data_IF_154017168313
#
_entry.id   IF_154017168313
#
_cell.length_a   1.000
_cell.length_b   1.000
_cell.length_c   1.000
_cell.angle_alpha   90.00
_cell.angle_beta   90.00
_cell.angle_gamma   90.00
#
_symmetry.space_group_name_H-M   'P 1'
#
loop_
_entity.id
_entity.type
_entity.pdbx_description
1 polymer ?
#
# COMPACT_ATOMS: atom_id res chain seq x y z
N UNK A 1 -21.81 5.49 -18.38
CA UNK A 1 -23.26 6.30 -18.53
C UNK A 1 -23.63 7.06 -19.71
N UNK A 2 -22.42 6.65 -20.07
CA UNK A 2 -22.61 7.27 -21.85
C UNK A 2 -23.37 6.61 -23.01
N UNK A 3 -23.54 5.15 -22.38
CA UNK A 3 -24.08 3.77 -23.22
C UNK A 3 -25.96 4.23 -22.60
N UNK A 4 -26.62 4.25 -24.07
CA UNK A 4 -28.17 4.70 -23.84
C UNK A 4 -28.61 3.01 -23.61
N UNK A 5 -28.07 2.70 -22.74
CA UNK A 5 -28.48 1.41 -22.38
C UNK A 5 -29.32 0.79 -20.75
N UNK A 6 -30.08 -0.07 -20.66
CA UNK A 6 -30.44 0.04 -19.29
C UNK A 6 -28.90 0.13 -18.07
N UNK A 7 -28.28 -0.34 -18.11
CA UNK A 7 -27.09 -0.60 -17.10
C UNK A 7 -26.84 1.49 -16.99
N UNK A 8 -26.34 2.07 -17.83
CA UNK A 8 -26.38 3.28 -18.18
C UNK A 8 -27.33 4.12 -17.81
N UNK A 9 -28.82 3.89 -17.68
CA UNK A 9 -29.99 4.63 -17.41
C UNK A 9 -29.90 4.59 -15.59
N UNK A 10 -29.60 3.24 -15.39
CA UNK A 10 -30.00 2.76 -13.95
C UNK A 10 -28.46 3.40 -12.91
N UNK A 11 -27.45 3.33 -13.51
CA UNK A 11 -26.30 4.12 -13.35
C UNK A 11 -26.54 5.44 -12.80
N UNK A 12 -27.05 6.08 -14.34
CA UNK A 12 -27.25 7.53 -14.01
C UNK A 12 -28.07 7.97 -13.03
N UNK A 13 -29.56 7.12 -13.12
CA UNK A 13 -30.67 7.28 -11.75
C UNK A 13 -29.90 7.15 -10.78
N UNK A 14 -29.10 6.38 -9.88
CA UNK A 14 -28.75 5.77 -8.56
C UNK A 14 -26.95 7.29 -8.16
N UNK A 15 -26.23 8.03 -9.30
CA UNK A 15 -25.56 8.39 -9.26
C UNK A 15 -25.76 9.88 -9.19
N UNK A 16 -27.36 10.29 -10.16
CA UNK A 16 -27.24 11.96 -10.21
C UNK A 16 -28.41 12.03 -8.67
N UNK A 17 -28.83 11.17 -8.56
CA UNK A 17 -29.86 11.36 -6.76
C UNK A 17 -28.72 11.96 -5.95
N UNK A 18 -27.70 10.10 -5.59
CA UNK A 18 -27.14 10.38 -4.60
C UNK A 18 -26.23 11.63 -4.60
N UNK A 19 -25.46 12.27 -5.85
CA UNK A 19 -24.40 13.33 -5.90
C UNK A 19 -24.80 14.58 -6.02
N UNK A 20 -26.20 14.52 -6.51
CA UNK A 20 -26.90 15.89 -6.13
C UNK A 20 -27.33 16.14 -4.80
N UNK A 21 -27.97 14.62 -3.68
CA UNK A 21 -28.28 15.44 -2.68
C UNK A 21 -27.10 15.18 -1.30
N UNK A 22 -25.69 14.79 -1.77
CA UNK A 22 -24.50 15.19 -1.16
C UNK A 22 -24.25 16.64 -1.23
N UNK A 23 -24.06 17.11 -2.30
CA UNK A 23 -24.17 18.59 -2.90
C UNK A 23 -24.90 19.46 -2.43
N UNK A 24 -26.23 19.21 -2.23
CA UNK A 24 -26.97 20.19 -1.35
C UNK A 24 -27.32 20.08 -0.16
N UNK A 25 -26.58 19.05 0.38
CA UNK A 25 -26.37 19.29 1.88
C UNK A 25 -25.35 20.11 2.11
N UNK A 26 -24.55 20.57 1.33
CA UNK A 26 -23.36 21.72 1.68
C UNK A 26 -24.28 23.47 1.55
N UNK A 27 -24.40 24.43 2.48
CA UNK A 27 -23.40 24.26 3.78
C UNK A 27 -24.18 23.67 4.57
N UNK A 28 -25.32 23.16 4.52
CA UNK A 28 -26.06 22.85 5.78
C UNK A 28 -25.48 21.73 6.82
N UNK A 29 -25.20 21.03 6.68
CA UNK A 29 -24.45 19.95 7.16
C UNK A 29 -22.78 20.31 7.46
N UNK A 30 -22.22 20.78 6.67
CA UNK A 30 -20.86 21.34 6.57
C UNK A 30 -20.68 22.33 5.71
N UNK A 31 -19.71 23.17 5.61
CA UNK A 31 -19.42 24.24 4.70
C UNK A 31 -18.21 23.49 4.29
N UNK A 32 -17.19 22.51 4.61
CA UNK A 32 -16.06 21.85 3.95
C UNK A 32 -16.42 20.51 3.36
N UNK A 33 -16.49 20.26 1.82
CA UNK A 33 -16.69 19.43 1.06
C UNK A 33 -15.77 18.02 1.35
N UNK A 34 -14.88 18.25 1.32
CA UNK A 34 -13.57 17.52 2.26
C UNK A 34 -14.31 16.61 3.40
N UNK A 35 -15.04 17.05 4.81
CA UNK A 35 -15.93 16.48 5.37
C UNK A 35 -16.44 15.56 4.57
N UNK A 36 -17.67 15.55 4.01
CA UNK A 36 -18.68 15.34 2.83
C UNK A 36 -18.25 13.81 2.57
N UNK A 37 -16.85 14.10 1.87
CA UNK A 37 -15.90 12.68 1.22
C UNK A 37 -15.43 11.85 1.80
N UNK A 38 -14.89 12.30 2.94
CA UNK A 38 -14.44 11.55 4.22
C UNK A 38 -15.68 10.57 4.79
N UNK A 39 -16.85 11.67 5.53
CA UNK A 39 -17.84 10.54 6.03
C UNK A 39 -18.49 8.91 4.96
N UNK A 40 -18.48 9.29 3.78
CA UNK A 40 -18.49 8.79 2.82
C UNK A 40 -17.49 7.66 3.10
N UNK A 41 -16.74 7.51 2.47
CA UNK A 41 -15.11 6.80 2.23
C UNK A 41 -14.95 6.15 3.65
N UNK A 42 -15.05 6.70 4.71
CA UNK A 42 -15.31 6.07 6.15
C UNK A 42 -16.40 5.33 6.83
N UNK A 43 -17.81 5.84 5.85
CA UNK A 43 -18.67 5.45 6.79
C UNK A 43 -19.56 3.88 6.02
N UNK A 44 -19.17 4.59 4.62
CA UNK A 44 -19.65 3.68 3.63
C UNK A 44 -18.69 2.50 3.03
N UNK A 45 -16.95 2.90 3.31
CA UNK A 45 -16.52 2.26 2.64
C UNK A 45 -16.15 2.54 1.05
N UNK A 46 -16.55 4.02 0.63
CA UNK A 46 -16.48 4.15 -0.39
C UNK A 46 -15.22 4.00 -1.09
N UNK A 47 -15.11 3.81 -2.00
CA UNK A 47 -13.36 4.78 -2.77
C UNK A 47 -12.98 6.03 -2.74
N UNK A 48 -14.40 6.71 -3.42
CA UNK A 48 -13.89 7.97 -3.79
C UNK A 48 -15.34 8.70 -2.87
N UNK A 49 -15.08 9.81 -2.40
CA UNK A 49 -16.35 10.54 -2.03
C UNK A 49 -17.05 11.59 -3.19
N UNK A 50 -17.92 11.86 -2.48
CA UNK A 50 -19.24 12.54 -3.40
C UNK A 50 -18.74 13.51 -4.65
N UNK A 51 -17.53 14.61 -4.40
CA UNK A 51 -17.32 15.25 -5.00
C UNK A 51 -15.72 14.84 -5.56
N UNK A 52 -15.00 14.03 -4.89
CA UNK A 52 -13.98 13.31 -6.28
C UNK A 52 -14.53 12.37 -7.34
N UNK A 53 -16.08 11.75 -6.93
CA UNK A 53 -16.72 11.60 -8.16
C UNK A 53 -17.44 12.78 -9.22
N UNK A 54 -18.05 13.75 -8.73
CA UNK A 54 -18.32 15.18 -9.36
C UNK A 54 -17.17 15.22 -9.99
N UNK A 55 -15.96 15.47 -9.91
CA UNK A 55 -14.33 15.70 -10.51
C UNK A 55 -14.20 14.37 -11.43
N UNK A 56 -14.43 13.36 -11.45
CA UNK A 56 -14.17 12.28 -12.24
C UNK A 56 -15.24 12.59 -13.64
N UNK A 57 -16.33 12.64 -13.15
CA UNK A 57 -17.95 12.93 -14.28
C UNK A 57 -17.40 14.10 -14.99
N UNK A 58 -16.89 15.34 -14.35
CA UNK A 58 -17.21 16.94 -14.59
C UNK A 58 -18.31 17.52 -13.96
N UNK A 59 -18.00 18.22 -13.29
CA UNK A 59 -19.14 18.76 -12.49
C UNK A 59 -20.15 19.85 -13.47
N UNK A 60 -19.19 20.06 -14.97
CA UNK A 60 -20.24 21.30 -15.16
C UNK A 60 -21.33 20.83 -16.43
N UNK A 61 -20.36 19.05 -16.88
CA UNK A 61 -21.43 18.38 -17.51
C UNK A 61 -22.45 17.46 -16.67
N UNK A 62 -22.42 17.31 -15.51
CA UNK A 62 -23.13 17.00 -14.61
C UNK A 62 -24.17 18.03 -14.73
N UNK A 63 -24.18 19.00 -14.25
CA UNK A 63 -24.91 20.26 -13.64
C UNK A 63 -25.98 20.42 -14.96
N UNK A 64 -25.20 20.37 -16.28
CA UNK A 64 -26.02 20.44 -17.54
C UNK A 64 -26.94 19.53 -17.90
N UNK A 65 -26.73 18.17 -17.29
CA UNK A 65 -27.26 16.76 -17.64
C UNK A 65 -28.25 17.22 -16.49
N UNK A 66 -28.29 17.44 -15.38
CA UNK A 66 -29.40 17.73 -14.45
C UNK A 66 -30.21 18.69 -14.82
N UNK A 67 -30.06 19.92 -15.62
CA UNK A 67 -31.19 20.70 -15.64
C UNK A 67 -31.69 19.69 -17.42
N UNK A 68 -31.29 18.98 -18.03
CA UNK A 68 -31.23 18.96 -19.32
C UNK A 68 -32.63 17.76 -18.55
N UNK A 69 -32.46 17.39 -17.78
CA UNK A 69 -33.82 16.13 -16.68
C UNK A 69 -34.60 17.27 -16.40
N UNK A 70 -34.76 18.54 -16.09
CA UNK A 70 -35.43 19.28 -15.19
C UNK A 70 -35.27 19.05 -13.75
N UNK A 71 -34.06 18.75 -13.58
CA UNK A 71 -33.99 18.15 -11.92
C UNK A 71 -33.10 19.49 -11.44
N UNK A 72 -33.21 19.75 -10.41
CA UNK A 72 -32.51 20.75 -9.31
C UNK A 72 -31.06 20.70 -9.16
N UNK A 73 -30.25 21.44 -9.80
CA UNK A 73 -28.72 22.07 -9.50
C UNK A 73 -28.37 22.32 -8.25
N UNK A 74 -27.91 21.24 -7.16
CA UNK A 74 -27.07 22.37 -6.19
C UNK A 74 -26.12 23.24 -6.54
N UNK A 75 -26.23 24.46 -5.39
CA UNK A 75 -25.53 25.69 -5.67
C UNK A 75 -24.21 26.03 -5.77
N UNK A 76 -23.63 24.90 -4.82
CA UNK A 76 -22.37 24.31 -5.03
C UNK A 76 -21.83 23.77 -6.28
N UNK A 77 -22.34 23.50 -6.83
CA UNK A 77 -22.42 22.57 -8.12
C UNK A 77 -22.50 23.60 -9.48
N UNK A 78 -23.33 24.68 -9.35
CA UNK A 78 -23.44 25.70 -9.71
C UNK A 78 -22.44 26.59 -9.81
N UNK A 79 -22.12 26.85 -8.88
CA UNK A 79 -20.82 27.86 -8.14
C UNK A 79 -19.41 27.61 -8.61
N UNK A 80 -19.35 26.17 -8.58
CA UNK A 80 -17.98 25.34 -9.55
C UNK A 80 -17.20 25.20 -10.68
N UNK A 81 -18.97 25.50 -11.73
CA UNK A 81 -19.23 25.94 -13.02
C UNK A 81 -18.12 25.15 -13.38
N UNK A 82 -17.17 25.17 -14.64
CA UNK A 82 -16.50 24.75 -14.94
C UNK A 82 -14.66 24.41 -14.70
N UNK A 83 -15.01 24.53 -13.46
CA UNK A 83 -13.68 24.00 -12.52
C UNK A 83 -14.02 22.51 -11.77
N UNK A 84 -13.27 22.34 -10.90
CA UNK A 84 -13.21 20.90 -10.40
C UNK A 84 -13.04 21.59 -8.60
N UNK A 85 -13.81 20.27 -8.18
CA UNK A 85 -13.99 20.63 -6.52
C UNK A 85 -12.69 20.35 -6.28
N UNK A 86 -11.53 19.82 -6.67
CA UNK A 86 -10.32 19.69 -6.07
C UNK A 86 -9.48 19.74 -6.69
N UNK A 87 -8.37 20.81 -6.54
CA UNK A 87 -7.41 20.94 -8.12
C UNK A 87 -6.08 20.96 -6.66
N UNK A 88 -4.64 21.08 -7.89
CA UNK A 88 -3.82 20.34 -7.02
C UNK A 88 -3.12 22.18 -7.20
N UNK A 89 -2.53 22.77 -6.64
CA UNK A 89 -1.67 24.25 -6.47
C UNK A 89 -0.40 23.88 -5.59
N UNK A 90 0.36 24.61 -5.92
CA UNK A 90 1.79 24.79 -4.77
C UNK A 90 2.12 23.51 -4.69
N UNK A 91 2.06 22.08 -5.22
CA UNK A 91 2.60 20.87 -4.84
C UNK A 91 1.27 20.79 -3.33
N UNK A 92 0.38 21.08 -3.19
CA UNK A 92 -0.78 21.07 -2.33
C UNK A 92 -2.05 20.70 -2.57
N UNK A 93 -3.28 19.74 -2.36
CA UNK A 93 -4.12 19.70 -2.65
C UNK A 93 -5.42 20.67 -2.04
N UNK A 94 -6.10 21.25 -2.57
CA UNK A 94 -7.20 22.58 -2.14
C UNK A 94 -8.65 22.20 -3.53
N UNK A 95 -9.20 22.60 -1.86
CA UNK A 95 -10.51 22.38 -2.18
C UNK A 95 -11.56 23.50 -2.73
N UNK A 96 -12.63 23.54 -3.50
CA UNK A 96 -13.41 24.50 -3.68
C UNK A 96 -14.58 24.70 -2.50
N UNK A 97 -14.65 26.16 -1.89
CA UNK A 97 -15.09 26.46 -1.26
C UNK A 97 -16.61 27.16 -1.54
N UNK A 98 -17.59 27.16 -0.40
CA UNK A 98 -18.77 27.50 -0.77
C UNK A 98 -18.79 29.25 -1.52
N UNK A 99 -17.57 30.00 -0.59
CA UNK A 99 -17.30 31.60 -1.02
C UNK A 99 -17.05 31.84 -2.74
N UNK A 100 -16.11 30.21 -3.34
CA UNK A 100 -15.94 30.22 -5.02
C UNK A 100 -13.78 30.53 -4.66
N UNK A 101 -13.85 30.40 -3.23
CA UNK A 101 -12.03 29.91 -2.98
C UNK A 101 -11.75 28.80 -2.98
N UNK A 102 -10.30 28.54 -3.04
CA UNK A 102 -9.71 27.03 -3.37
C UNK A 102 -8.83 27.10 -1.86
N UNK A 103 -8.92 26.59 -0.96
CA UNK A 103 -8.31 26.23 0.27
C UNK A 103 -7.95 24.75 0.49
N UNK A 104 -6.36 25.10 1.03
CA UNK A 104 -5.77 23.88 1.09
C UNK A 104 -6.44 22.94 1.97
N UNK A 105 -6.26 21.76 1.42
CA UNK A 105 -7.06 20.48 2.75
C UNK A 105 -6.00 20.25 3.56
N UNK A 106 -6.80 20.24 4.96
CA UNK A 106 -5.53 19.78 6.29
C UNK A 106 -5.82 18.67 6.44
N UNK A 107 -4.76 17.94 6.42
CA UNK A 107 -5.03 16.87 7.06
C UNK A 107 -4.16 16.58 8.39
N UNK A 108 -5.24 15.88 9.34
CA UNK A 108 -4.08 15.49 11.04
C UNK A 108 -2.85 15.44 10.95
N UNK A 109 -1.97 15.68 11.98
CA UNK A 109 -0.57 15.14 11.86
C UNK A 109 -0.20 14.01 11.80
N UNK A 110 0.29 13.73 11.25
CA UNK A 110 0.64 12.34 11.17
C UNK A 110 0.26 11.53 9.92
N UNK A 111 -0.72 12.02 9.13
CA UNK A 111 -1.06 11.39 7.67
C UNK A 111 -0.47 11.38 6.63
N UNK A 112 0.11 10.54 5.89
CA UNK A 112 0.75 10.82 4.95
C UNK A 112 0.14 9.54 3.70
N UNK A 113 0.09 9.98 2.58
CA UNK A 113 -0.24 8.96 1.47
C UNK A 113 0.70 8.96 0.54
N UNK A 114 1.19 7.70 -0.35
CA UNK A 114 2.15 8.30 -1.55
C UNK A 114 1.56 8.95 -2.41
N UNK A 115 -0.03 9.65 -2.50
CA UNK A 115 -0.13 10.78 -3.25
C UNK A 115 0.27 12.19 -3.00
N UNK A 116 0.19 12.75 -1.76
CA UNK A 116 1.11 13.46 -0.71
C UNK A 116 2.33 13.16 -1.38
N UNK A 117 2.96 12.31 -1.38
CA UNK A 117 4.51 12.30 -1.54
C UNK A 117 5.16 12.55 -3.09
N UNK A 118 4.06 11.74 -3.96
CA UNK A 118 4.05 11.87 -5.42
C UNK A 118 3.83 13.38 -6.13
N UNK A 119 3.10 14.38 -5.25
CA UNK A 119 2.47 15.28 -5.88
C UNK A 119 3.41 16.50 -6.29
N UNK A 120 3.19 16.53 -7.49
CA UNK A 120 4.26 17.67 -8.10
C UNK A 120 5.52 17.33 -8.49
N UNK A 121 5.96 15.89 -8.06
CA UNK A 121 7.07 15.15 -8.50
C UNK A 121 6.97 14.24 -9.40
N UNK A 122 8.56 14.00 -9.78
CA UNK A 122 8.89 12.57 -10.72
C UNK A 122 9.23 11.48 -10.04
N UNK A 123 8.94 10.70 -9.87
CA UNK A 123 9.80 9.45 -9.67
C UNK A 123 11.58 8.96 -9.71
N UNK A 124 12.00 9.09 -8.91
CA UNK A 124 13.23 8.92 -8.80
C UNK A 124 13.64 7.36 -9.78
N UNK A 125 12.98 6.36 -9.94
CA UNK A 125 12.74 5.43 -10.73
C UNK A 125 11.42 4.73 -10.87
N UNK A 126 11.32 4.24 -11.60
CA UNK A 126 9.70 3.82 -12.62
C UNK A 126 9.75 2.62 -13.40
N UNK A 127 8.86 1.68 -13.47
CA UNK A 127 8.78 0.88 -14.20
C UNK A 127 7.25 0.28 -14.17
N UNK A 128 6.64 -0.70 -14.91
CA UNK A 128 5.52 -0.86 -14.69
C UNK A 128 4.85 -1.57 -13.68
N UNK A 129 5.27 -2.01 -12.60
CA UNK A 129 5.36 -2.65 -11.72
C UNK A 129 5.79 -2.02 -9.83
N UNK A 130 6.97 -1.17 -10.24
CA UNK A 130 7.43 -0.51 -9.31
C UNK A 130 7.21 0.90 -9.64
N UNK A 131 7.20 2.41 -8.26
CA UNK A 131 8.12 3.50 -8.18
C UNK A 131 8.94 3.77 -7.22
N UNK A 132 10.09 4.85 -7.30
CA UNK A 132 10.64 4.88 -6.45
C UNK A 132 10.43 6.42 -6.34
N UNK A 133 10.15 6.85 -4.62
CA UNK A 133 9.80 8.40 -4.40
C UNK A 133 10.65 8.73 -3.19
N UNK A 134 11.32 10.30 -3.30
CA UNK A 134 11.83 10.69 -2.20
C UNK A 134 10.39 11.13 -1.21
N UNK A 135 11.01 10.56 -0.01
CA UNK A 135 9.97 10.77 0.62
C UNK A 135 10.83 11.97 1.65
N UNK A 136 11.40 12.79 1.42
CA UNK A 136 11.98 13.56 2.62
C UNK A 136 12.87 13.47 3.34
N UNK A 137 13.43 14.00 4.05
CA UNK A 137 14.86 13.52 4.96
C UNK A 137 15.48 12.15 4.80
N UNK A 138 16.25 12.19 3.55
CA UNK A 138 17.12 11.21 2.85
C UNK A 138 16.29 9.84 2.68
N UNK A 139 15.37 10.08 2.72
CA UNK A 139 14.08 8.64 2.80
C UNK A 139 13.77 7.67 1.83
N UNK A 140 14.26 7.07 1.09
CA UNK A 140 13.32 6.31 -0.40
C UNK A 140 11.95 5.96 0.29
N UNK A 141 11.19 5.85 -0.38
CA UNK A 141 10.07 4.78 -0.69
C UNK A 141 9.90 3.83 -1.63
N UNK A 142 9.86 2.62 -1.87
CA UNK A 142 9.53 1.85 -3.06
C UNK A 142 8.06 1.57 -2.70
N UNK A 143 7.36 1.88 -3.70
CA UNK A 143 5.80 1.74 -4.22
C UNK A 143 5.36 0.92 -5.12
N UNK A 144 4.80 -0.40 -4.53
CA UNK A 144 4.60 -1.55 -5.69
C UNK A 144 3.27 -1.02 -6.04
N UNK A 145 3.22 -1.14 -7.69
CA UNK A 145 1.95 -0.17 -8.41
C UNK A 145 1.34 -1.34 -9.17
N UNK A 146 1.99 -3.06 -9.38
CA UNK A 146 1.48 -3.82 -9.89
C UNK A 146 0.07 -4.82 -9.65
N UNK A 147 -0.48 -5.32 -10.53
CA UNK A 147 -1.72 -5.72 -10.41
C UNK A 147 -2.40 -6.42 -8.82
N UNK A 148 -2.92 -5.88 -7.58
CA UNK A 148 -2.89 -6.77 -6.52
C UNK A 148 -1.80 -6.26 -5.47
N UNK A 149 -0.17 -5.46 -6.18
CA UNK A 149 1.29 -5.51 -6.11
C UNK A 149 1.47 -6.95 -5.70
N UNK A 150 0.85 -7.52 -6.99
CA UNK A 150 1.91 -8.82 -7.23
C UNK A 150 3.17 -8.79 -7.66
N UNK A 151 4.48 -9.54 -6.59
CA UNK A 151 5.77 -9.47 -7.23
C UNK A 151 5.78 -10.03 -8.56
N UNK A 152 6.43 -9.34 -9.21
CA UNK A 152 7.36 -10.28 -10.75
C UNK A 152 8.99 -9.55 -10.54
N UNK A 153 9.40 -9.94 -11.99
CA UNK A 153 10.81 -9.24 -11.96
C UNK A 153 10.99 -8.13 -11.99
N UNK A 154 10.18 -7.57 -12.13
CA UNK A 154 10.32 -5.88 -12.25
C UNK A 154 9.79 -5.08 -11.10
N UNK A 155 9.68 -5.69 -10.40
CA UNK A 155 9.32 -5.39 -8.89
C UNK A 155 10.78 -5.34 -7.80
N UNK A 156 11.67 -6.70 -8.21
CA UNK A 156 12.68 -6.84 -7.66
C UNK A 156 13.52 -6.38 -8.46
N UNK A 157 13.73 -5.83 -10.11
CA UNK A 157 14.52 -5.24 -10.61
C UNK A 157 14.52 -4.01 -9.62
N UNK A 158 13.37 -3.12 -9.15
CA UNK A 158 13.14 -1.17 -8.53
C UNK A 158 13.56 -1.71 -7.52
N UNK A 159 13.68 -2.61 -6.32
CA UNK A 159 14.09 -2.95 -5.47
C UNK A 159 15.51 -3.05 -4.94
N UNK A 160 15.87 -4.04 -6.10
CA UNK A 160 17.20 -4.03 -6.03
C UNK A 160 18.37 -2.61 -6.36
N UNK A 161 17.18 -1.58 -7.86
CA UNK A 161 17.97 -0.52 -7.49
C UNK A 161 17.44 0.52 -6.31
N UNK A 162 16.44 0.59 -5.58
CA UNK A 162 16.32 1.27 -4.06
C UNK A 162 17.49 0.89 -3.29
N UNK A 163 17.83 -0.74 -3.40
CA UNK A 163 19.05 -0.94 -2.30
C UNK A 163 20.43 -0.25 -3.15
N UNK A 164 20.60 -0.32 -4.50
CA UNK A 164 21.42 0.74 -5.05
C UNK A 164 21.56 2.16 -4.58
N UNK A 165 20.46 3.06 -4.57
CA UNK A 165 20.27 4.26 -4.42
C UNK A 165 20.79 4.49 -3.00
N UNK A 166 20.36 3.70 -1.60
CA UNK A 166 20.77 3.80 -0.32
C UNK A 166 22.08 3.49 -0.11
N UNK A 167 23.10 2.56 -0.94
CA UNK A 167 24.30 1.98 -0.88
C UNK A 167 25.24 2.75 -1.13
N UNK A 168 24.90 3.67 -2.40
CA UNK A 168 25.23 4.86 -2.64
C UNK A 168 25.71 5.93 -1.50
N UNK A 169 24.77 6.41 -0.73
CA UNK A 169 24.63 7.13 -0.08
C UNK A 169 23.60 8.55 -0.51
N UNK A 170 22.81 7.94 -1.38
CA UNK A 170 21.96 8.95 -1.88
C UNK A 170 20.92 9.17 -0.98
N UNK A 171 20.34 8.31 -0.23
CA UNK A 171 19.55 7.91 0.83
C UNK A 171 19.57 7.29 1.57
N UNK A 172 19.40 7.71 2.63
CA UNK A 172 19.99 7.01 4.31
C UNK A 172 18.91 6.06 4.94
N UNK A 173 17.93 6.12 4.17
CA UNK A 173 16.65 4.61 4.16
C UNK A 173 15.74 4.54 3.76
N UNK A 174 15.04 3.20 3.72
CA UNK A 174 13.94 2.60 2.66
C UNK A 174 13.03 2.31 3.61
N UNK A 175 11.67 2.74 2.53
CA UNK A 175 10.71 2.48 3.43
C UNK A 175 9.61 1.62 1.62
N UNK A 176 9.10 0.81 2.11
CA UNK A 176 8.33 -0.11 1.62
C UNK A 176 7.35 -0.44 1.85
N UNK A 177 6.13 0.38 0.80
CA UNK A 177 4.85 0.60 0.92
C UNK A 177 4.14 0.93 0.79
N UNK A 178 2.77 1.50 -0.25
CA UNK A 178 2.23 2.04 -0.66
C UNK A 178 0.70 2.04 -0.46
N UNK A 179 -0.05 2.63 -1.02
CA UNK A 179 -1.87 2.92 -0.54
C UNK A 179 -3.18 2.33 -0.87
N UNK A 180 -2.49 1.52 -1.63
CA UNK A 180 -3.49 -0.02 -2.64
C UNK A 180 -4.16 -0.46 -1.00
N UNK A 181 -5.09 -1.19 -1.50
CA UNK A 181 -5.84 -1.96 -0.11
C UNK A 181 -5.22 -3.19 0.71
N UNK A 182 -3.81 -3.51 0.04
CA UNK A 182 -3.25 -4.73 0.26
C UNK A 182 -1.49 -4.32 0.19
N UNK A 183 -0.67 -4.96 0.83
CA UNK A 183 0.63 -4.42 0.72
C UNK A 183 1.43 -5.75 -0.53
N UNK A 184 0.77 -6.86 -0.35
CA UNK A 184 0.93 -7.76 -1.77
C UNK A 184 0.37 -9.20 -1.24
N UNK A 185 -0.09 -9.13 -2.34
CA UNK A 185 -0.62 -10.62 -2.67
C UNK A 185 0.25 -11.75 -2.81
N UNK A 186 1.66 -11.68 -3.33
CA UNK A 186 2.78 -12.51 -3.49
C UNK A 186 3.25 -12.28 -4.57
N UNK A 187 3.45 -13.80 -5.04
CA UNK A 187 4.46 -13.89 -5.99
C UNK A 187 3.29 -14.09 -7.36
N UNK A 188 3.78 -13.16 -8.52
CA UNK A 188 2.83 -13.39 -9.68
C UNK A 188 2.62 -15.23 -10.38
N UNK A 189 1.96 -16.04 -9.74
CA UNK A 189 1.20 -17.27 -10.11
C UNK A 189 1.24 -17.22 -11.46
N UNK A 190 0.98 -16.70 -11.71
CA UNK A 190 -0.08 -16.74 -13.43
C UNK A 190 1.35 -16.87 -14.56
N UNK A 191 2.81 -15.50 -14.19
CA UNK A 191 4.10 -15.98 -15.20
C UNK A 191 4.50 -17.13 -14.10
N UNK A 192 4.59 -17.58 -12.72
CA UNK A 192 5.68 -18.66 -12.46
C UNK A 192 4.93 -20.01 -13.01
N UNK A 193 3.43 -20.28 -13.01
CA UNK A 193 2.34 -21.24 -13.64
C UNK A 193 3.33 -21.53 -15.27
N UNK A 194 3.29 -20.35 -15.74
CA UNK A 194 3.22 -20.33 -17.42
C UNK A 194 4.83 -20.82 -17.02
N UNK A 195 5.74 -20.29 -16.75
CA UNK A 195 6.69 -20.83 -16.88
C UNK A 195 7.28 -22.52 -16.80
N UNK A 196 6.99 -22.64 -15.64
CA UNK A 196 6.28 -24.49 -15.58
C UNK A 196 6.05 -24.80 -16.32
N UNK A 197 4.84 -24.69 -16.56
CA UNK A 197 4.04 -25.65 -17.94
C UNK A 197 4.91 -25.85 -19.04
N UNK A 198 5.81 -24.44 -19.53
CA UNK A 198 6.70 -24.61 -20.73
C UNK A 198 7.85 -25.22 -20.17
N UNK A 199 8.18 -26.01 -18.90
CA UNK A 199 9.67 -26.47 -18.42
C UNK A 199 10.59 -25.54 -18.71
N UNK A 200 11.01 -24.48 -18.76
CA UNK A 200 11.59 -23.38 -18.45
C UNK A 200 11.99 -23.30 -17.18
N UNK A 201 12.86 -24.50 -16.48
CA UNK A 201 13.46 -24.58 -15.23
C UNK A 201 14.48 -23.29 -15.24
N UNK A 202 15.11 -23.59 -15.67
CA UNK A 202 16.62 -22.25 -15.63
C UNK A 202 15.86 -20.73 -15.33
N UNK A 203 14.61 -20.29 -16.18
CA UNK A 203 14.04 -19.66 -15.72
C UNK A 203 13.08 -19.18 -13.99
N UNK A 204 12.86 -20.50 -13.87
CA UNK A 204 12.58 -20.94 -12.44
C UNK A 204 14.04 -20.27 -11.18
N UNK A 205 14.49 -20.60 -11.68
CA UNK A 205 15.87 -21.08 -11.02
C UNK A 205 16.56 -19.37 -10.69
N UNK A 206 16.34 -18.57 -12.06
CA UNK A 206 16.98 -17.37 -12.11
C UNK A 206 16.04 -16.59 -11.68
N UNK A 207 14.40 -16.60 -11.62
CA UNK A 207 13.43 -15.64 -10.55
C UNK A 207 13.73 -16.00 -8.94
N UNK A 208 13.82 -17.50 -8.44
CA UNK A 208 14.32 -17.82 -7.18
C UNK A 208 15.16 -17.18 -6.85
N UNK A 209 16.51 -17.10 -7.69
CA UNK A 209 17.76 -16.63 -6.90
C UNK A 209 17.94 -15.11 -7.09
N UNK A 210 17.38 -14.85 -8.06
CA UNK A 210 16.82 -13.07 -8.44
C UNK A 210 16.49 -12.34 -6.70
N UNK A 211 15.01 -13.20 -6.49
CA UNK A 211 14.35 -12.98 -5.73
C UNK A 211 15.51 -13.31 -4.59
N UNK A 212 16.08 -14.23 -4.32
CA UNK A 212 16.50 -14.63 -3.00
C UNK A 212 17.71 -13.38 -2.68
N UNK A 213 18.75 -12.85 -3.96
CA UNK A 213 19.45 -11.67 -3.70
C UNK A 213 19.42 -10.46 -3.45
N UNK A 214 17.92 -9.99 -4.11
CA UNK A 214 17.49 -8.76 -3.77
C UNK A 214 16.85 -8.97 -2.64
N UNK A 215 16.18 -10.04 -1.71
CA UNK A 215 15.88 -9.90 -0.53
C UNK A 215 17.10 -9.63 0.50
N UNK A 216 17.98 -10.50 0.22
CA UNK A 216 19.25 -10.60 1.01
C UNK A 216 20.05 -8.54 1.11
N UNK A 217 20.09 -8.19 0.23
CA UNK A 217 20.57 -7.07 -0.49
C UNK A 217 20.07 -6.03 0.41
N UNK A 218 18.60 -6.18 0.67
CA UNK A 218 17.57 -5.34 1.51
C UNK A 218 18.24 -5.76 3.02
N UNK A 219 17.99 -6.51 3.43
CA UNK A 219 18.29 -7.31 4.89
C UNK A 219 19.46 -7.28 5.87
N UNK A 220 20.86 -7.43 4.64
CA UNK A 220 22.23 -6.75 5.12
C UNK A 220 22.68 -5.80 4.43
N UNK A 221 22.14 -4.50 3.80
CA UNK A 221 22.58 -3.50 3.24
C UNK A 221 22.56 -2.34 4.56
N UNK A 222 23.97 -1.80 4.38
CA UNK A 222 24.28 -0.76 5.00
C UNK A 222 23.27 -0.11 5.44
N UNK A 223 22.33 0.41 4.81
CA UNK A 223 21.08 1.40 5.69
C UNK A 223 19.78 0.72 6.28
N UNK A 224 19.26 1.34 7.01
CA UNK A 224 17.80 0.61 7.22
C UNK A 224 16.71 0.24 6.55
N UNK A 225 15.76 -0.84 6.87
CA UNK A 225 14.72 -0.85 5.59
C UNK A 225 13.74 -1.50 6.39
N UNK A 226 12.49 -0.26 6.71
CA UNK A 226 11.18 -0.52 6.95
C UNK A 226 9.76 -1.20 6.15
N UNK A 227 9.29 -2.07 6.12
CA UNK A 227 7.93 -2.30 5.77
C UNK A 227 6.69 -1.41 6.11
N UNK A 228 6.05 -0.50 5.70
CA UNK A 228 4.81 -0.39 5.93
C UNK A 228 3.54 -1.38 5.41
N UNK A 229 2.91 -1.78 6.20
CA UNK A 229 1.80 -2.76 5.74
C UNK A 229 0.56 -2.88 5.98
N UNK A 230 -0.11 -2.77 5.11
CA UNK A 230 -1.49 -3.11 5.50
C UNK A 230 -2.35 -4.47 4.59
N UNK A 231 -4.04 -4.54 5.19
CA UNK A 231 -4.32 -5.61 4.50
C UNK A 231 -3.36 -7.00 4.08
N UNK A 232 -3.44 -7.28 3.06
CA UNK A 232 -3.16 -8.86 2.51
C UNK A 232 -1.29 -8.41 2.71
N UNK A 233 -0.72 -9.05 2.96
CA UNK A 233 1.00 -9.72 3.01
C UNK A 233 1.16 -11.10 2.42
N UNK A 234 0.80 -11.37 1.48
CA UNK A 234 1.04 -12.92 1.37
C UNK A 234 2.09 -13.45 0.49
N UNK A 235 2.83 -14.59 0.63
CA UNK A 235 3.74 -15.23 0.40
C UNK A 235 5.08 -14.45 0.41
N UNK A 236 5.14 -14.18 -0.98
CA UNK A 236 6.82 -13.31 -1.43
C UNK A 236 6.37 -12.12 -1.10
N UNK A 237 5.42 -11.47 -1.23
CA UNK A 237 5.36 -10.27 0.27
C UNK A 237 5.01 -10.09 1.67
N UNK A 238 5.02 -11.45 2.45
CA UNK A 238 5.62 -11.41 3.25
C UNK A 238 7.06 -11.84 3.51
N UNK A 239 7.82 -12.74 2.18
CA UNK A 239 9.06 -12.68 2.21
C UNK A 239 9.86 -11.27 2.36
N UNK A 240 9.38 -10.88 1.98
CA UNK A 240 9.60 -9.39 1.40
C UNK A 240 9.35 -8.18 3.08
N UNK A 241 8.82 -8.33 3.67
CA UNK A 241 8.58 -7.78 5.35
C UNK A 241 9.58 -8.51 6.13
N UNK A 242 9.48 -9.80 6.30
CA UNK A 242 10.71 -10.57 7.09
C UNK A 242 12.05 -10.57 6.62
N UNK A 243 12.15 -9.47 5.19
CA UNK A 243 13.70 -9.03 4.96
C UNK A 243 13.83 -7.39 5.60
N UNK A 244 12.51 -6.99 5.98
CA UNK A 244 12.86 -6.04 6.65
C UNK A 244 13.51 -5.54 7.66
N UNK A 245 14.17 -4.52 8.41
CA UNK A 245 14.77 -4.75 9.59
C UNK A 245 13.76 -3.95 10.90
N UNK A 246 12.43 -3.55 9.91
CA UNK A 246 11.05 -3.27 11.13
C UNK A 246 10.35 -3.37 9.82
N UNK A 247 8.64 -3.91 10.24
CA UNK A 247 7.51 -3.81 10.16
C UNK A 247 6.91 -2.42 11.19
N UNK A 248 5.99 -1.61 9.96
CA UNK A 248 5.51 -0.79 10.66
C UNK A 248 3.96 -1.40 10.12
N UNK A 249 2.94 -2.24 10.64
CA UNK A 249 1.54 -2.62 10.46
C UNK A 249 0.55 -1.78 10.92
N UNK A 250 -0.38 -1.79 9.81
CA UNK A 250 -1.42 -1.36 10.04
C UNK A 250 -2.19 -2.59 11.15
N UNK A 251 -2.82 -2.40 11.69
CA UNK A 251 -4.09 -3.17 12.83
C UNK A 251 -4.42 -4.94 11.81
N UNK A 252 -4.77 -3.84 10.89
CA UNK A 252 -5.55 -5.23 10.41
C UNK A 252 -4.30 -5.56 8.68
N UNK A 253 -3.43 -6.03 9.14
CA UNK A 253 -2.44 -6.69 8.13
C UNK A 253 -2.70 -8.48 8.57
N UNK A 254 -3.01 -9.12 7.21
CA UNK A 254 -3.05 -10.17 7.18
C UNK A 254 -1.99 -10.75 6.40
N UNK A 255 -1.10 -11.46 7.25
CA UNK A 255 0.44 -12.13 6.72
C UNK A 255 0.90 -13.49 6.79
N UNK A 256 0.89 -13.98 5.79
CA UNK A 256 1.24 -15.64 5.93
C UNK A 256 2.38 -15.88 5.11
N UNK A 257 2.98 -16.98 4.81
CA UNK A 257 3.62 -17.50 3.86
C UNK A 257 3.23 -19.00 3.68
N UNK A 258 1.84 -18.64 2.35
CA UNK A 258 0.87 -19.52 1.61
C UNK A 258 1.19 -20.37 0.60
N UNK A 259 2.37 -20.18 0.27
CA UNK A 259 3.08 -20.96 -1.04
C UNK A 259 2.56 -22.65 -1.15
N UNK A 260 2.56 -23.20 -0.04
CA UNK A 260 2.11 -24.64 -0.19
C UNK A 260 0.34 -25.01 -0.43
N UNK A 261 -0.10 -23.79 -0.04
CA UNK A 261 -1.55 -23.72 -0.72
C UNK A 261 -1.63 -23.81 -2.17
N UNK A 262 -0.96 -23.41 -2.58
CA UNK A 262 -0.57 -23.63 -4.72
C UNK A 262 0.22 -24.05 -4.71
N UNK A 263 0.94 -25.15 -4.17
CA UNK A 263 2.13 -26.60 -4.46
C UNK A 263 3.46 -26.14 -4.72
N UNK A 264 3.76 -24.88 -3.89
CA UNK A 264 5.16 -24.57 -3.54
C UNK A 264 5.26 -24.30 -2.74
N UNK A 265 7.09 -24.10 -1.78
CA UNK A 265 7.15 -23.50 -0.75
C UNK A 265 7.98 -22.09 -0.99
N UNK A 266 8.03 -21.42 0.53
CA UNK A 266 8.47 -19.96 0.49
C UNK A 266 9.75 -20.67 -0.07
N UNK A 267 10.06 -19.87 -1.24
CA UNK A 267 11.47 -19.62 -1.96
C UNK A 267 12.65 -18.63 -1.60
N UNK A 268 12.37 -17.31 -1.02
CA UNK A 268 13.16 -16.11 -1.11
C UNK A 268 13.31 -15.99 0.08
N UNK A 269 13.30 -17.08 1.16
CA UNK A 269 13.77 -16.79 2.61
C UNK A 269 12.70 -17.29 3.85
N UNK A 270 11.66 -17.18 3.02
CA UNK A 270 10.53 -17.30 4.40
C UNK A 270 10.97 -18.43 5.68
N UNK A 271 10.90 -19.82 4.93
CA UNK A 271 11.59 -20.71 5.83
C UNK A 271 12.60 -20.65 6.78
N UNK A 272 13.25 -19.79 6.50
CA UNK A 272 14.71 -19.79 7.12
C UNK A 272 14.52 -18.35 8.10
N UNK A 273 13.73 -17.45 7.75
CA UNK A 273 13.21 -16.15 9.05
C UNK A 273 12.21 -16.80 9.77
N UNK A 274 11.07 -17.72 9.47
CA UNK A 274 10.32 -18.15 10.33
C UNK A 274 11.17 -18.74 11.50
N UNK A 275 12.05 -20.34 10.55
CA UNK A 275 13.09 -20.90 11.97
C UNK A 275 14.32 -20.05 12.58
N UNK A 276 14.49 -18.89 12.06
CA UNK A 276 15.08 -18.09 12.80
C UNK A 276 14.79 -17.68 13.87
N UNK A 277 13.62 -16.63 13.75
CA UNK A 277 12.19 -16.05 14.63
C UNK A 277 11.45 -16.85 15.69
N UNK A 278 11.73 -18.36 15.25
CA UNK A 278 11.16 -19.18 16.46
C UNK A 278 12.48 -19.53 17.06
N UNK A 279 13.08 -19.92 16.68
CA UNK A 279 14.44 -20.63 17.41
C UNK A 279 14.73 -20.04 18.26
N UNK A 280 14.85 -18.54 17.96
CA UNK A 280 15.30 -17.19 19.52
C UNK A 280 14.35 -17.21 20.34
N UNK A 281 13.02 -17.29 20.05
CA UNK A 281 12.18 -17.21 21.31
C UNK A 281 12.25 -18.03 22.14
N UNK A 282 12.57 -17.46 23.77
CA UNK A 282 12.77 -18.15 24.79
C UNK A 282 11.97 -18.95 25.43
N UNK A 283 10.24 -18.84 24.29
CA UNK A 283 8.84 -19.48 25.16
C UNK A 283 8.94 -20.37 23.97
N UNK A 284 9.57 -21.05 22.76
CA UNK A 284 9.47 -21.73 21.87
C UNK A 284 9.45 -23.25 22.69
N UNK A 285 8.99 -24.55 22.16
CA UNK A 285 9.00 -25.45 22.40
C UNK A 285 10.42 -25.93 22.56
N UNK A 286 11.27 -26.37 23.60
CA UNK A 286 12.27 -27.24 23.85
C UNK A 286 12.62 -28.61 23.20
N UNK A 287 13.97 -28.72 22.80
CA UNK A 287 14.17 -29.98 21.97
C UNK A 287 14.69 -29.59 20.43
N UNK A 288 15.38 -30.29 19.78
CA UNK A 288 15.59 -30.59 18.65
C UNK A 288 14.24 -30.27 17.31
N UNK A 289 12.88 -30.46 17.39
CA UNK A 289 12.14 -30.34 16.66
C UNK A 289 11.67 -29.61 17.24
N UNK A 290 11.55 -29.09 18.07
CA UNK A 290 10.11 -28.03 18.80
C UNK A 290 10.01 -27.16 18.12
N UNK A 291 10.85 -25.57 17.55
CA UNK A 291 10.69 -24.88 16.62
C UNK A 291 10.15 -25.17 15.57
N UNK A 292 10.52 -26.21 15.25
CA UNK A 292 10.47 -26.99 13.39
C UNK A 292 9.00 -27.23 13.19
N UNK A 293 8.46 -27.89 14.12
CA UNK A 293 6.77 -28.66 14.54
C UNK A 293 6.21 -27.50 14.16
N UNK A 294 6.43 -26.46 15.12
CA UNK A 294 5.97 -25.16 14.97
C UNK A 294 5.69 -24.03 13.41
N UNK A 295 6.50 -24.41 12.82
CA UNK A 295 7.12 -23.92 11.70
C UNK A 295 6.45 -24.40 10.56
N UNK A 296 6.38 -25.84 11.08
CA UNK A 296 6.26 -26.57 9.78
C UNK A 296 4.47 -26.76 10.00
N UNK A 297 3.39 -26.78 11.01
CA UNK A 297 2.07 -26.12 11.00
C UNK A 297 1.67 -25.09 10.57
N UNK A 298 2.47 -24.12 10.92
CA UNK A 298 2.01 -22.60 10.19
C UNK A 298 2.35 -22.82 8.82
N UNK A 299 3.17 -23.28 8.11
CA UNK A 299 3.70 -22.94 6.16
C UNK A 299 3.05 -24.13 5.78
N UNK A 300 2.44 -25.45 6.42
CA UNK A 300 2.55 -26.60 6.09
C UNK A 300 0.43 -26.35 5.61
N UNK A 301 0.13 -25.34 6.66
CA UNK A 301 -1.05 -24.97 6.04
C UNK A 301 -1.96 -23.80 6.01
N UNK A 302 -0.91 -23.21 5.17
CA UNK A 302 -1.05 -22.08 4.80
C UNK A 302 -1.24 -20.91 5.57
N UNK A 303 -1.14 -21.04 6.46
CA UNK A 303 -1.71 -20.23 7.98
C UNK A 303 -1.73 -18.91 7.72
N UNK A 304 -2.47 -17.67 7.75
CA UNK A 304 -2.46 -16.24 7.59
C UNK A 304 -3.09 -15.77 8.67
N UNK A 305 -2.52 -14.91 9.23
CA UNK A 305 -2.72 -14.19 10.61
C UNK A 305 -4.19 -13.00 10.13
N UNK A 306 -4.91 -13.26 11.25
CA UNK A 306 -6.38 -11.99 11.09
C UNK A 306 -5.90 -11.05 11.38
N UNK A 307 -4.88 -10.58 12.17
CA UNK A 307 -4.77 -9.37 12.36
C UNK A 307 -2.85 -9.52 12.47
N UNK A 308 -2.22 -8.07 12.94
CA UNK A 308 -1.18 -7.79 12.99
C UNK A 308 -0.78 -8.16 14.72
N UNK A 309 -1.56 -8.34 15.83
CA UNK A 309 -1.69 -8.57 16.95
C UNK A 309 -1.24 -10.19 17.04
N UNK A 310 -1.86 -11.17 16.29
CA UNK A 310 -1.94 -12.56 15.58
C UNK A 310 -0.50 -12.58 15.21
N UNK A 311 -0.22 -11.57 14.08
CA UNK A 311 0.83 -11.68 12.97
C UNK A 311 2.29 -12.27 14.21
N UNK A 312 2.23 -11.05 15.38
CA UNK A 312 3.31 -11.15 16.14
C UNK A 312 3.54 -12.42 17.21
N UNK A 313 1.93 -12.69 17.64
CA UNK A 313 2.06 -14.54 17.97
C UNK A 313 2.36 -15.74 17.27
N UNK A 314 2.19 -15.40 15.75
CA UNK A 314 2.98 -15.92 14.59
C UNK A 314 4.08 -16.29 14.39
N UNK A 315 4.28 -14.84 14.69
CA UNK A 315 6.34 -14.39 14.80
C UNK A 315 6.41 -14.28 13.00
N UNK A 316 5.40 -13.52 12.89
CA UNK A 316 5.28 -12.95 11.30
C UNK A 316 6.30 -11.40 11.52
N UNK A 317 5.61 -10.86 12.86
CA UNK A 317 6.08 -9.66 13.66
C UNK A 317 7.15 -10.38 15.15
N UNK A 318 7.94 -9.48 15.23
CA UNK A 318 8.69 -9.40 16.17
C UNK A 318 8.47 -8.47 17.13
N UNK A 319 8.74 -8.25 18.52
CA UNK A 319 8.48 -7.81 19.72
C UNK A 319 9.30 -6.33 19.10
N UNK A 320 10.32 -5.94 18.31
CA UNK A 320 10.40 -4.95 18.30
C UNK A 320 9.09 -3.93 16.70
N UNK A 321 8.53 -4.44 16.04
CA UNK A 321 7.73 -4.17 14.60
C UNK A 321 6.49 -3.49 15.71
N UNK A 322 6.28 -2.49 15.31
CA UNK A 322 5.09 -1.87 15.69
C UNK A 322 3.97 -1.91 14.98
N UNK A 323 2.39 -1.78 14.99
CA UNK A 323 1.30 -1.51 14.84
C UNK A 323 0.67 -0.34 15.24
N UNK A 324 0.23 0.58 14.12
CA UNK A 324 -0.66 1.37 14.12
C UNK A 324 -2.44 1.31 13.60
N UNK A 325 -3.16 1.53 14.79
CA UNK A 325 -3.99 1.59 14.29
C UNK A 325 -5.16 2.54 13.08
N UNK A 326 -4.28 3.44 12.94
CA UNK A 326 -5.14 3.93 12.22
C UNK A 326 -4.19 3.83 10.35
N UNK A 327 -4.86 3.64 9.60
CA UNK A 327 -4.35 3.30 8.10
C UNK A 327 -3.43 4.25 7.45
N UNK A 328 -4.04 5.37 7.42
CA UNK A 328 -3.57 6.94 7.13
C UNK A 328 -1.90 7.11 7.68
N UNK A 329 -1.92 6.81 8.94
CA UNK A 329 -0.10 7.12 9.33
C UNK A 329 0.61 6.21 9.29
N UNK A 330 0.45 5.20 8.89
CA UNK A 330 0.95 3.63 8.79
C UNK A 330 2.40 4.13 7.67
N UNK A 331 2.46 4.70 6.98
CA UNK A 331 3.48 5.15 5.85
C UNK A 331 4.29 6.69 6.78
N UNK A 332 3.65 7.50 7.41
CA UNK A 332 4.40 8.35 8.47
C UNK A 332 5.29 7.64 9.43
N UNK A 333 4.60 6.44 10.33
CA UNK A 333 5.19 5.97 11.36
C UNK A 333 5.90 4.86 10.80
N UNK A 334 5.70 4.60 9.77
CA UNK A 334 7.25 3.75 9.03
C UNK A 334 8.20 4.90 8.64
N UNK A 335 8.04 5.72 8.01
CA UNK A 335 9.26 6.91 7.96
C UNK A 335 9.90 6.99 8.98
N UNK A 336 9.00 7.25 9.89
CA UNK A 336 9.86 8.14 11.58
C UNK A 336 10.32 6.66 12.21
N UNK A 337 10.05 5.33 11.74
CA UNK A 337 10.52 4.36 12.20
C UNK A 337 12.36 4.02 11.66
N UNK A 338 11.79 4.20 10.35
CA UNK A 338 13.26 4.00 9.63
C UNK A 338 14.36 5.67 10.06
N UNK A 339 13.86 6.88 9.99
CA UNK A 339 14.80 7.64 10.49
C UNK A 339 15.05 7.26 12.09
N UNK A 340 14.60 6.85 13.11
CA UNK A 340 15.06 6.39 14.56
C UNK A 340 16.06 5.04 14.31
N UNK A 341 15.99 4.30 13.45
CA UNK A 341 16.85 3.12 12.85
C UNK A 341 18.37 3.54 12.10
N UNK A 342 18.35 4.98 11.90
CA UNK A 342 19.37 5.48 11.00
C UNK A 342 20.61 5.75 12.22
N UNK A 343 20.63 6.03 12.99
CA UNK A 343 21.48 6.60 13.81
C UNK A 343 22.42 5.36 14.56
N UNK A 344 23.27 5.07 14.62
CA UNK A 344 24.51 3.96 14.57
C UNK A 344 23.71 2.76 14.04
N UNK A 345 23.02 2.46 13.08
CA UNK A 345 22.52 1.60 12.52
C UNK A 345 23.94 0.53 12.06
N UNK A 346 23.59 -0.81 12.29
CA UNK A 346 24.25 -2.02 11.83
C UNK A 346 23.80 -2.79 11.10
N UNK A 347 23.66 -3.76 10.01
CA UNK A 347 23.18 -4.32 9.15
C UNK A 347 22.92 -5.89 9.91
N UNK A 348 21.92 -6.84 10.21
CA UNK A 348 22.31 -7.80 10.95
C UNK A 348 23.63 -9.04 10.47
N UNK A 349 24.65 -9.34 10.80
CA UNK A 349 25.33 -10.36 10.42
C UNK A 349 25.20 -11.39 9.52
N UNK A 350 25.31 -11.44 8.38
CA UNK A 350 25.32 -12.58 7.64
C UNK A 350 25.35 -14.72 7.67
N UNK A 351 25.78 -14.04 8.60
CA UNK A 351 26.33 -15.92 9.47
C UNK A 351 25.05 -16.19 10.41
N UNK A 352 24.47 -15.18 11.10
CA UNK A 352 23.55 -15.49 12.01
C UNK A 352 22.29 -15.59 11.10
#
# INVERSE_FOLDING_TARGET
>A
MEYDDKGGKFAWQVLSKTLSYAASLVPEITENIVNVDIAMKNGFMWKKGPFEMLDELGPSWFADKLKSEGLDVPKILESVGDGLFYVEKDSSLNYFTIDGDYINVSKPEGYLSVSDISRGKSPIFKNPSIRLWDMGDDILLAEFISKMNSIDPLIMEGLSEAASQCESGKFRGLVIGNDGDNFSAGANLGLASFICNVGAWNEVDKFVQGGQLTLMSLKHGSFPVVGASSGLALGGGCEVLLACDRIQAHSETYIGLVEVGVGVVPAWGGCKEMLRRWSADPKSPTGPMGSIVKIFENLGTAKVASSAQEARDMKFLSNSDRITMNRSRVLNDAKETCLQLIDGYAPPDINE
#
